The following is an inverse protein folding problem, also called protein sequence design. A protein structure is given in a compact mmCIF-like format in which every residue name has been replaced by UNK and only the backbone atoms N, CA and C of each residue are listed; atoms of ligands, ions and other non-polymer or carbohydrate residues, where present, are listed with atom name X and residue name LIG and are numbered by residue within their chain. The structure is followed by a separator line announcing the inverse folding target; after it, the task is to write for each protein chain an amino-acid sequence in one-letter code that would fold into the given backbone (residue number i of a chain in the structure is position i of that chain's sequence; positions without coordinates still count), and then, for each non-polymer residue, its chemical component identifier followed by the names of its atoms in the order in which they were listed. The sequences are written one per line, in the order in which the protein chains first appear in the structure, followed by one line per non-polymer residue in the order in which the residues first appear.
data_IF_879932270774
#
_entry.id   IF_879932270774
#
_cell.length_a   1.000
_cell.length_b   1.000
_cell.length_c   1.000
_cell.angle_alpha   90.00
_cell.angle_beta   90.00
_cell.angle_gamma   90.00
#
_symmetry.space_group_name_H-M   'P 1'
#
loop_
_entity.id
_entity.type
_entity.pdbx_description
1 polymer ?
#
# COMPACT_ATOMS: atom_id res chain seq x y z
N UNK A 1 18.38 -27.22 22.19
CA UNK A 1 17.52 -27.36 20.74
C UNK A 1 17.60 -27.52 19.85
N UNK A 2 17.91 -28.62 18.88
CA UNK A 2 17.07 -29.36 18.40
C UNK A 2 16.97 -28.86 17.06
N UNK A 3 17.31 -29.75 16.02
CA UNK A 3 17.28 -29.02 14.46
C UNK A 3 16.28 -29.48 14.33
N UNK A 4 15.18 -28.17 13.72
CA UNK A 4 13.88 -28.10 13.59
C UNK A 4 13.29 -28.45 12.01
N UNK A 5 13.37 -29.56 11.65
CA UNK A 5 12.74 -29.98 10.18
C UNK A 5 11.52 -30.09 10.40
N UNK A 6 10.86 -29.07 9.50
CA UNK A 6 8.97 -28.43 9.70
C UNK A 6 8.96 -28.66 7.48
N UNK A 7 9.44 -29.87 7.36
CA UNK A 7 8.62 -29.98 6.09
C UNK A 7 7.07 -29.63 5.39
N UNK A 8 6.11 -29.59 6.62
CA UNK A 8 5.09 -29.43 6.21
C UNK A 8 4.87 -27.82 6.69
N UNK A 9 5.28 -27.18 6.76
CA UNK A 9 5.16 -25.83 7.60
C UNK A 9 4.69 -24.93 6.25
N UNK A 10 3.70 -24.07 5.98
CA UNK A 10 3.43 -23.32 5.03
C UNK A 10 3.15 -21.95 5.74
N UNK A 11 2.61 -21.75 6.81
CA UNK A 11 2.60 -20.85 7.59
C UNK A 11 3.01 -20.35 8.90
N UNK A 12 4.21 -19.22 9.35
CA UNK A 12 4.66 -19.18 10.54
C UNK A 12 4.59 -17.48 10.83
N UNK A 13 3.61 -17.29 11.89
CA UNK A 13 3.17 -16.57 12.59
C UNK A 13 3.96 -16.57 13.97
N UNK A 14 5.09 -15.54 14.55
CA UNK A 14 5.51 -14.74 15.53
C UNK A 14 4.92 -13.64 16.18
N UNK A 15 4.45 -13.51 17.33
CA UNK A 15 4.21 -12.51 17.83
C UNK A 15 4.81 -12.36 19.14
N UNK A 16 5.30 -11.60 19.65
CA UNK A 16 5.84 -11.29 21.12
C UNK A 16 6.46 -9.93 21.84
N UNK A 17 5.81 -9.51 23.01
CA UNK A 17 6.17 -8.32 23.43
C UNK A 17 7.73 -8.67 24.47
N UNK A 18 8.57 -7.40 24.36
CA UNK A 18 9.20 -7.43 25.18
C UNK A 18 9.99 -8.20 26.72
N UNK A 19 8.84 -8.66 27.23
CA UNK A 19 8.87 -10.02 28.61
C UNK A 19 9.35 -11.28 28.54
N UNK A 20 9.41 -11.48 27.37
CA UNK A 20 9.51 -12.95 26.96
C UNK A 20 10.93 -13.07 26.33
N UNK A 21 11.88 -12.61 26.98
CA UNK A 21 13.56 -12.96 26.66
C UNK A 21 13.60 -14.25 26.42
N UNK A 22 13.27 -15.45 25.36
CA UNK A 22 13.99 -16.77 24.62
C UNK A 22 14.32 -16.52 23.48
N UNK A 23 15.64 -17.09 23.35
CA UNK A 23 16.20 -17.01 21.65
C UNK A 23 15.37 -18.15 21.13
N UNK A 24 15.08 -17.44 20.15
CA UNK A 24 13.76 -18.39 19.06
C UNK A 24 14.77 -18.81 18.08
N UNK A 25 15.24 -20.26 18.43
CA UNK A 25 16.26 -21.10 17.65
C UNK A 25 14.63 -21.72 16.73
N UNK A 26 14.53 -20.92 16.27
CA UNK A 26 13.47 -22.04 15.28
C UNK A 26 13.73 -22.20 13.92
N UNK A 27 13.50 -23.11 13.68
CA UNK A 27 13.57 -23.46 12.10
C UNK A 27 15.29 -23.54 11.37
N UNK A 28 15.82 -24.54 11.02
CA UNK A 28 16.94 -24.65 10.04
C UNK A 28 16.29 -25.32 8.88
N UNK A 29 15.37 -26.25 8.66
CA UNK A 29 15.03 -26.11 7.34
C UNK A 29 13.13 -26.45 7.32
N UNK A 30 12.40 -25.55 6.84
CA UNK A 30 11.36 -25.45 6.33
C UNK A 30 10.57 -24.82 4.83
N UNK A 31 11.27 -25.98 3.76
CA UNK A 31 11.16 -25.64 2.61
C UNK A 31 9.72 -25.25 1.57
N UNK A 32 8.54 -25.65 2.74
CA UNK A 32 7.23 -24.87 2.26
C UNK A 32 6.98 -23.76 2.93
N UNK A 33 7.67 -23.03 3.37
CA UNK A 33 7.20 -21.64 4.12
C UNK A 33 6.68 -20.63 2.75
N UNK A 34 5.37 -20.66 3.35
CA UNK A 34 5.68 -19.38 2.14
C UNK A 34 4.64 -18.44 2.76
N UNK A 35 3.91 -18.17 4.03
CA UNK A 35 3.73 -17.05 4.61
C UNK A 35 4.58 -16.66 5.48
N UNK A 36 4.82 -16.06 5.96
CA UNK A 36 5.75 -15.84 6.93
C UNK A 36 4.85 -14.25 7.72
N UNK A 37 5.00 -14.70 8.88
CA UNK A 37 4.16 -13.01 9.97
C UNK A 37 5.06 -12.81 10.94
N UNK A 38 5.96 -11.57 11.05
CA UNK A 38 6.87 -11.11 12.40
C UNK A 38 6.05 -9.60 12.59
N UNK A 39 6.34 -9.66 13.97
CA UNK A 39 6.07 -8.65 14.72
C UNK A 39 6.77 -8.76 16.45
N UNK A 40 7.47 -7.93 16.69
CA UNK A 40 7.93 -7.86 18.02
C UNK A 40 8.93 -8.53 17.64
N UNK A 41 9.19 -9.22 18.71
CA UNK A 41 10.60 -10.36 19.27
C UNK A 41 10.65 -11.24 18.09
N UNK A 42 9.35 -11.38 17.40
CA UNK A 42 9.59 -12.05 16.00
C UNK A 42 10.55 -11.64 15.06
N UNK A 43 10.68 -9.86 14.82
CA UNK A 43 11.30 -9.18 13.97
C UNK A 43 12.74 -9.41 14.22
N UNK A 44 13.01 -9.43 15.59
CA UNK A 44 14.61 -9.88 16.20
C UNK A 44 15.32 -10.77 16.38
N UNK A 45 14.22 -11.75 16.89
CA UNK A 45 14.77 -12.68 17.22
C UNK A 45 14.36 -14.43 16.63
N UNK A 46 13.58 -14.22 15.69
CA UNK A 46 13.34 -15.39 14.82
C UNK A 46 13.89 -14.90 13.39
N UNK A 47 14.33 -16.06 12.47
CA UNK A 47 15.24 -16.05 11.38
C UNK A 47 14.21 -17.13 10.56
N UNK A 48 13.15 -17.34 10.21
CA UNK A 48 13.18 -18.34 9.54
C UNK A 48 13.86 -18.54 8.09
N UNK A 49 13.66 -19.60 7.51
CA UNK A 49 14.33 -19.39 6.35
C UNK A 49 13.32 -19.10 5.18
N UNK A 50 13.88 -17.65 4.67
CA UNK A 50 12.46 -17.12 3.65
C UNK A 50 12.71 -17.70 2.25
N UNK A 51 13.58 -18.29 1.90
CA UNK A 51 13.84 -18.77 0.84
C UNK A 51 12.48 -18.94 -0.62
N UNK A 52 11.59 -19.81 0.41
CA UNK A 52 10.71 -20.10 -0.17
C UNK A 52 8.96 -19.00 0.10
N UNK A 53 9.33 -18.24 0.60
CA UNK A 53 8.46 -16.91 1.35
C UNK A 53 8.42 -16.42 0.32
N UNK A 54 6.67 -15.89 -0.40
CA UNK A 54 5.76 -15.94 -1.21
C UNK A 54 5.04 -14.37 -0.64
N UNK A 55 4.67 -14.60 0.45
CA UNK A 55 4.29 -13.43 1.15
C UNK A 55 4.73 -13.13 3.18
N UNK A 56 5.31 -12.17 3.52
CA UNK A 56 5.47 -11.55 3.91
C UNK A 56 4.96 -9.93 4.31
N UNK A 57 4.88 -10.47 6.02
CA UNK A 57 4.30 -9.59 6.52
C UNK A 57 5.17 -8.90 7.86
N UNK A 58 5.43 -7.74 8.42
CA UNK A 58 6.31 -7.61 9.14
C UNK A 58 5.49 -5.98 9.88
N UNK A 59 5.81 -6.18 10.91
CA UNK A 59 4.99 -4.98 11.86
C UNK A 59 5.64 -4.50 12.99
N UNK A 60 5.86 -3.26 13.28
CA UNK A 60 6.76 -2.56 14.11
C UNK A 60 6.28 -3.18 16.01
N UNK A 61 6.94 -2.83 17.06
CA UNK A 61 6.68 -3.16 18.33
C UNK A 61 7.44 -2.00 18.88
N UNK A 62 7.79 -1.48 20.36
CA UNK A 62 8.21 -0.71 21.36
C UNK A 62 10.06 -0.37 20.62
N UNK A 63 10.35 -1.74 19.70
CA UNK A 63 11.61 -1.31 19.18
C UNK A 63 11.80 -1.58 17.67
N UNK A 64 12.47 -0.57 16.88
CA UNK A 64 12.79 -0.69 15.26
C UNK A 64 13.96 -1.70 15.27
N UNK A 65 13.96 -2.44 13.85
CA UNK A 65 14.90 -3.05 13.47
C UNK A 65 16.14 -2.40 12.68
N UNK A 66 17.62 -2.76 12.84
CA UNK A 66 18.40 -2.30 12.08
C UNK A 66 18.00 -2.40 10.40
N UNK A 67 18.48 -1.36 9.14
CA UNK A 67 18.83 -1.44 8.40
C UNK A 67 19.30 -2.61 7.37
N UNK A 68 20.46 -3.16 8.12
CA UNK A 68 21.36 -4.09 7.90
C UNK A 68 20.16 -5.49 8.16
N UNK A 69 19.41 -5.74 9.04
CA UNK A 69 18.37 -6.82 9.35
C UNK A 69 17.56 -7.02 8.42
N UNK A 70 16.81 -5.68 8.22
CA UNK A 70 16.40 -5.47 7.55
C UNK A 70 15.98 -6.02 6.07
N UNK A 71 17.45 -5.61 5.98
CA UNK A 71 17.97 -5.30 4.43
C UNK A 71 18.15 -6.93 3.89
N UNK A 72 19.26 -7.19 4.97
CA UNK A 72 19.55 -8.95 4.57
C UNK A 72 18.46 -9.67 4.92
N UNK A 73 16.77 -9.78 5.52
CA UNK A 73 16.05 -10.82 5.54
C UNK A 73 15.85 -10.30 4.56
N UNK A 74 15.22 -8.83 3.63
CA UNK A 74 14.64 -8.85 2.16
C UNK A 74 15.20 -9.46 0.85
N UNK A 75 16.30 -9.52 1.04
CA UNK A 75 17.39 -10.15 -0.02
C UNK A 75 17.41 -11.34 0.40
N UNK A 76 16.84 -11.84 1.17
CA UNK A 76 16.97 -14.14 1.41
C UNK A 76 15.59 -14.04 1.20
N UNK A 77 14.56 -13.01 0.77
CA UNK A 77 13.06 -13.66 0.20
C UNK A 77 13.24 -13.55 -1.24
N UNK A 78 13.94 -14.42 -1.90
CA UNK A 78 13.96 -14.31 -3.67
C UNK A 78 12.36 -14.81 -4.20
N UNK A 79 11.49 -15.16 -3.74
CA UNK A 79 10.30 -15.55 -3.88
C UNK A 79 9.28 -14.93 -3.63
N UNK A 80 9.75 -13.65 -3.17
CA UNK A 80 8.39 -12.87 -2.16
C UNK A 80 7.61 -12.19 -3.10
N UNK A 81 6.51 -12.12 -2.89
CA UNK A 81 5.68 -11.78 -4.24
C UNK A 81 4.39 -10.67 -3.54
N UNK A 82 4.13 -10.49 -2.39
CA UNK A 82 3.73 -9.51 -1.18
C UNK A 82 4.32 -9.58 -0.47
N UNK A 83 4.59 -7.85 -0.11
CA UNK A 83 4.87 -7.84 0.91
C UNK A 83 4.14 -6.08 2.09
N UNK A 84 3.73 -6.86 3.20
CA UNK A 84 3.39 -5.86 4.06
C UNK A 84 4.25 -5.41 4.93
N UNK A 85 4.12 -3.81 5.14
CA UNK A 85 4.83 -3.44 6.07
C UNK A 85 3.46 -2.66 7.22
N UNK A 86 3.94 -2.94 8.87
CA UNK A 86 3.04 -2.41 8.95
C UNK A 86 3.84 -1.20 10.21
N UNK A 87 3.47 -0.26 10.03
CA UNK A 87 4.44 1.32 11.02
C UNK A 87 5.80 1.43 10.45
N UNK A 88 6.49 2.16 11.63
CA UNK A 88 7.92 2.38 11.16
C UNK A 88 8.63 1.11 11.49
N UNK A 89 8.97 0.17 10.86
CA UNK A 89 10.28 -0.83 10.82
C UNK A 89 11.61 -0.19 11.24
N UNK A 90 12.10 0.35 10.83
CA UNK A 90 12.99 1.54 10.61
C UNK A 90 13.39 2.78 10.71
N UNK A 91 13.91 3.17 11.90
CA UNK A 91 13.87 4.41 12.17
C UNK A 91 16.01 4.86 12.83
N UNK A 92 16.20 5.62 11.66
CA UNK A 92 15.99 6.29 10.44
C UNK A 92 16.60 5.40 9.78
N UNK A 93 15.50 5.64 8.31
CA UNK A 93 15.70 5.23 7.19
C UNK A 93 17.59 5.73 7.05
N UNK A 94 18.36 4.95 6.37
CA UNK A 94 19.35 5.44 6.10
C UNK A 94 19.63 5.72 4.34
N UNK A 95 20.59 7.07 3.99
CA UNK A 95 20.65 7.64 2.80
C UNK A 95 21.90 7.04 1.91
N UNK A 96 21.69 6.46 0.31
CA UNK A 96 22.44 6.31 -0.07
C UNK A 96 23.35 4.81 0.22
N UNK A 97 22.53 4.35 0.40
CA UNK A 97 22.90 2.58 0.84
C UNK A 97 22.50 1.67 -0.17
N UNK A 98 23.17 0.88 -0.67
CA UNK A 98 22.83 -0.34 -1.76
C UNK A 98 21.53 -0.43 -2.11
N UNK A 99 21.04 -0.80 -3.20
CA UNK A 99 19.40 -1.05 -3.66
C UNK A 99 19.41 -2.20 -3.12
N UNK A 100 18.09 -2.37 -2.67
CA UNK A 100 17.36 -4.49 -2.41
C UNK A 100 16.63 -4.18 -3.59
N UNK A 101 17.52 -5.48 -4.27
CA UNK A 101 16.71 -5.86 -5.37
C UNK A 101 15.63 -7.15 -4.71
N UNK A 102 14.11 -6.77 -5.24
CA UNK A 102 13.48 -7.78 -4.98
C UNK A 102 12.62 -7.97 -6.20
N UNK A 103 12.70 -8.16 -7.58
CA UNK A 103 12.70 -8.81 -8.61
C UNK A 103 11.42 -9.09 -8.72
N UNK A 104 10.55 -10.22 -7.93
CA UNK A 104 9.59 -11.23 -7.76
C UNK A 104 8.50 -10.60 -7.27
N UNK A 105 8.63 -9.20 -6.68
CA UNK A 105 7.93 -8.54 -5.72
C UNK A 105 6.60 -7.71 -6.76
N UNK A 106 5.19 -8.31 -6.98
CA UNK A 106 4.47 -7.63 -7.36
C UNK A 106 3.23 -6.36 -6.46
N UNK A 107 2.95 -6.96 -5.18
CA UNK A 107 2.34 -6.29 -4.19
C UNK A 107 3.39 -5.95 -2.81
N UNK A 108 3.12 -4.46 -2.60
CA UNK A 108 3.77 -3.81 -1.81
C UNK A 108 2.80 -2.87 -0.83
N UNK A 109 2.67 -3.18 0.38
CA UNK A 109 1.32 -2.76 1.33
C UNK A 109 2.12 -2.46 2.26
N UNK A 110 2.05 -0.77 2.30
CA UNK A 110 2.53 -0.16 3.43
C UNK A 110 1.13 0.83 4.41
N UNK A 111 1.26 -0.15 5.77
CA UNK A 111 -0.25 0.21 6.90
C UNK A 111 0.68 1.20 7.52
N UNK A 112 0.07 1.95 9.15
CA UNK A 112 0.68 2.70 9.65
C UNK A 112 0.85 3.94 9.98
N UNK A 113 1.28 4.13 11.05
CA UNK A 113 2.03 5.27 10.90
C UNK A 113 3.52 5.66 10.32
N UNK A 114 3.59 4.31 9.05
CA UNK A 114 5.64 4.94 8.83
C UNK A 114 5.73 6.13 8.21
N UNK A 115 6.73 6.90 8.87
CA UNK A 115 7.05 7.89 8.69
C UNK A 115 8.29 8.12 7.46
N UNK A 116 9.06 6.82 7.15
CA UNK A 116 10.33 6.87 6.22
C UNK A 116 9.56 5.86 4.87
N UNK A 117 8.35 6.52 3.80
CA UNK A 117 7.88 6.20 2.98
C UNK A 117 8.66 5.96 1.73
N UNK A 118 8.84 7.32 1.41
CA UNK A 118 9.76 7.75 0.12
C UNK A 118 11.34 7.02 0.42
N UNK A 119 12.18 7.07 1.45
CA UNK A 119 13.41 6.75 1.42
C UNK A 119 13.38 5.05 1.57
N UNK A 120 12.49 4.50 2.11
CA UNK A 120 11.91 2.87 1.89
C UNK A 120 11.91 2.33 0.17
N UNK A 121 10.65 3.23 -0.29
CA UNK A 121 10.95 2.93 -1.84
C UNK A 121 11.82 3.48 -2.59
N UNK A 122 12.84 4.48 -2.09
CA UNK A 122 14.25 4.79 -2.85
C UNK A 122 14.96 3.91 -2.56
N UNK A 123 14.75 2.75 -1.46
CA UNK A 123 16.08 1.71 -0.96
C UNK A 123 15.40 0.17 -1.88
N UNK A 124 14.58 0.40 -2.31
CA UNK A 124 14.30 -1.23 -3.29
C UNK A 124 13.91 -0.98 -4.36
N UNK A 125 14.52 -2.07 -4.91
CA UNK A 125 14.41 -2.15 -6.88
C UNK A 125 13.67 -3.65 -7.07
N UNK A 126 11.72 -3.02 -7.60
CA UNK A 126 11.19 -3.72 -7.69
C UNK A 126 10.40 -3.76 -9.01
N UNK A 127 11.30 -3.95 -9.95
CA UNK A 127 10.95 -3.80 -11.51
C UNK A 127 9.12 -4.23 -12.25
N UNK A 128 8.99 -5.19 -10.82
CA UNK A 128 7.59 -5.91 -11.55
C UNK A 128 6.80 -5.96 -10.70
N UNK A 129 6.70 -4.59 -10.02
CA UNK A 129 5.57 -3.89 -8.81
C UNK A 129 4.68 -3.76 -9.60
N UNK A 130 3.02 -4.32 -9.17
CA UNK A 130 1.95 -4.09 -10.22
C UNK A 130 1.36 -3.27 -9.39
N UNK A 131 0.98 -3.50 -7.46
CA UNK A 131 0.25 -2.55 -6.77
C UNK A 131 1.29 -2.31 -5.44
N UNK A 132 0.64 -0.68 -5.43
CA UNK A 132 1.09 0.21 -4.72
C UNK A 132 0.04 0.67 -3.19
N UNK A 133 -0.23 0.03 -2.22
CA UNK A 133 -1.00 0.78 -1.19
C UNK A 133 -0.20 1.22 -0.16
N UNK A 134 -0.36 2.74 0.02
CA UNK A 134 0.07 3.30 1.32
C UNK A 134 -0.73 3.87 2.08
N UNK A 135 -1.26 3.68 3.20
CA UNK A 135 -2.82 4.04 4.75
C UNK A 135 -2.46 3.72 5.92
N UNK A 136 -2.47 4.93 6.41
CA UNK A 136 -2.37 5.86 6.11
C UNK A 136 -1.59 6.48 5.03
N UNK A 137 -1.57 7.85 4.22
CA UNK A 137 -0.40 8.55 3.70
C UNK A 137 -1.02 9.60 4.59
N UNK A 138 0.47 10.14 4.58
CA UNK A 138 0.88 11.94 5.53
C UNK A 138 1.19 12.49 4.60
N UNK A 139 1.30 14.06 4.47
CA UNK A 139 1.49 15.54 3.94
C UNK A 139 3.32 15.09 3.15
N UNK A 140 4.24 14.44 3.67
CA UNK A 140 5.57 14.77 3.45
C UNK A 140 6.07 13.36 2.55
N UNK A 141 4.72 11.90 2.98
CA UNK A 141 5.39 10.87 2.57
C UNK A 141 5.64 10.61 1.19
N UNK A 142 5.81 11.66 0.03
CA UNK A 142 6.52 11.47 -1.68
C UNK A 142 6.77 12.55 -1.69
N UNK A 143 7.63 13.48 -0.88
CA UNK A 143 8.39 14.82 -1.12
C UNK A 143 9.85 14.03 -1.79
N UNK A 144 10.52 13.49 -0.70
CA UNK A 144 11.91 12.99 -1.09
C UNK A 144 11.39 11.76 -2.63
N UNK A 145 10.46 11.23 -2.42
CA UNK A 145 10.67 10.40 -3.92
C UNK A 145 10.20 11.36 -5.44
N UNK A 146 9.72 12.20 -5.14
CA UNK A 146 8.87 13.62 -6.16
C UNK A 146 10.21 13.82 -6.42
N UNK A 147 11.34 14.43 -5.32
CA UNK A 147 12.11 15.25 -5.83
C UNK A 147 13.28 14.21 -6.86
N UNK A 148 13.56 13.03 -6.67
CA UNK A 148 14.41 11.74 -6.96
C UNK A 148 13.64 11.72 -8.64
N UNK A 149 12.50 11.60 -8.92
CA UNK A 149 11.79 11.04 -9.96
C UNK A 149 12.14 12.89 -10.75
N UNK A 150 12.00 13.77 -10.32
CA UNK A 150 12.45 14.89 -11.56
C UNK A 150 13.85 14.92 -12.27
N UNK A 151 14.84 13.90 -11.32
CA UNK A 151 16.22 14.19 -11.79
C UNK A 151 15.99 12.09 -12.96
N UNK A 152 15.48 11.43 -12.31
CA UNK A 152 15.54 10.01 -12.42
C UNK A 152 13.90 9.57 -13.48
N UNK A 153 14.18 8.50 -14.29
CA UNK A 153 12.88 7.90 -14.70
C UNK A 153 11.98 7.23 -14.28
N UNK A 154 10.81 7.34 -14.09
CA UNK A 154 9.94 6.24 -12.94
C UNK A 154 10.28 5.08 -12.63
N UNK A 155 10.60 4.80 -11.14
CA UNK A 155 11.57 3.81 -10.24
C UNK A 155 10.14 2.31 -10.54
N UNK A 156 8.56 2.45 -10.88
CA UNK A 156 8.09 1.45 -11.02
C UNK A 156 7.36 1.12 -12.38
N UNK A 157 8.00 0.63 -13.43
CA UNK A 157 7.16 1.04 -14.58
C UNK A 157 6.49 -0.10 -14.76
N UNK A 158 5.92 -1.05 -14.26
CA UNK A 158 4.94 -1.80 -13.68
C UNK A 158 3.72 -1.63 -13.02
N UNK A 159 3.82 -0.45 -12.35
CA UNK A 159 2.80 -0.24 -11.45
C UNK A 159 1.21 0.48 -12.66
N UNK A 160 0.42 -0.21 -11.62
CA UNK A 160 -0.78 -0.69 -12.42
C UNK A 160 -2.02 0.03 -11.27
N UNK A 161 -1.39 -0.57 -10.19
CA UNK A 161 -2.88 0.07 -8.58
C UNK A 161 -2.05 0.61 -7.93
N UNK A 162 -2.47 1.79 -7.62
CA UNK A 162 -2.48 2.75 -6.32
C UNK A 162 -3.33 2.96 -5.43
N UNK A 163 -3.23 2.48 -4.53
CA UNK A 163 -3.93 2.55 -3.22
C UNK A 163 -3.73 3.76 -2.26
N UNK A 164 -4.17 4.98 -1.68
CA UNK A 164 -4.00 5.96 -1.22
C UNK A 164 -4.87 6.36 -0.13
N UNK A 165 -5.29 6.21 0.66
CA UNK A 165 -6.02 6.14 2.47
C UNK A 165 -5.37 7.44 2.72
N UNK A 166 -5.47 8.62 2.69
CA UNK A 166 -5.40 9.71 3.31
C UNK A 166 -5.39 9.72 4.69
N UNK A 167 -4.72 10.11 5.64
CA UNK A 167 -4.79 10.59 6.86
C UNK A 167 -6.31 11.48 7.31
N UNK A 168 -5.83 12.53 6.48
CA UNK A 168 -6.82 13.96 6.51
C UNK A 168 -6.73 14.40 5.62
N UNK A 169 -7.93 15.39 5.00
CA UNK A 169 -8.28 16.06 4.20
C UNK A 169 -6.89 16.79 3.44
N UNK A 170 -6.25 17.45 3.93
CA UNK A 170 -4.95 18.31 3.72
C UNK A 170 -4.20 17.15 3.00
N UNK A 171 -4.24 16.00 3.38
CA UNK A 171 -3.17 14.99 3.26
C UNK A 171 -3.21 14.43 1.84
N UNK A 172 -4.87 14.48 1.52
CA UNK A 172 -5.48 14.02 -0.09
C UNK A 172 -4.90 15.30 -1.21
N UNK A 173 -5.23 16.38 -0.38
CA UNK A 173 -5.19 17.31 -1.73
C UNK A 173 -3.67 17.74 -2.03
N UNK A 174 -2.47 17.39 -0.59
CA UNK A 174 -0.96 18.10 -1.02
C UNK A 174 -0.16 16.47 -1.65
N UNK A 175 -1.10 15.08 -1.63
CA UNK A 175 -0.33 14.04 -2.03
C UNK A 175 -0.92 13.75 -3.63
N UNK A 176 -2.15 13.93 -3.72
CA UNK A 176 -2.06 13.40 -4.98
C UNK A 176 -1.37 13.44 -6.28
N UNK A 177 -0.62 15.15 -6.58
CA UNK A 177 -0.08 15.77 -7.26
C UNK A 177 0.90 14.53 -7.33
N UNK A 178 2.03 15.08 -6.06
CA UNK A 178 3.50 14.45 -5.86
C UNK A 178 2.90 12.97 -6.43
N UNK A 179 2.14 12.13 -5.62
CA UNK A 179 1.67 10.64 -6.42
C UNK A 179 1.33 10.50 -7.97
N UNK A 180 0.76 11.67 -9.74
CA UNK A 180 0.88 11.71 -10.45
C UNK A 180 2.28 11.60 -10.83
N UNK A 181 3.50 12.56 -10.29
CA UNK A 181 4.46 12.42 -10.88
C UNK A 181 5.27 11.17 -10.59
N UNK A 182 4.87 10.21 -9.43
CA UNK A 182 5.60 9.52 -9.02
C UNK A 182 5.46 8.41 -9.63
N UNK A 183 3.97 8.00 -9.87
CA UNK A 183 3.47 6.45 -10.34
C UNK A 183 2.56 6.91 -11.79
N UNK A 184 3.35 7.47 -12.74
CA UNK A 184 2.77 8.37 -13.40
C UNK A 184 1.89 7.09 -14.77
N UNK A 185 2.55 6.03 -14.60
CA UNK A 185 1.72 4.86 -15.42
C UNK A 185 0.39 4.38 -14.76
N UNK A 186 -0.18 4.37 -13.92
CA UNK A 186 -1.37 3.88 -12.89
C UNK A 186 -2.84 3.86 -13.77
N UNK A 187 -3.43 2.92 -13.43
CA UNK A 187 -4.68 2.81 -14.43
C UNK A 187 -5.82 2.47 -13.21
N UNK A 188 -5.46 2.20 -11.97
CA UNK A 188 -6.49 1.93 -11.42
C UNK A 188 -6.04 3.06 -9.91
N UNK A 189 -6.64 4.21 -9.58
CA UNK A 189 -6.51 4.72 -8.38
C UNK A 189 -7.95 4.57 -7.14
N UNK A 190 -7.29 3.86 -5.44
CA UNK A 190 -8.26 3.40 -5.03
C UNK A 190 -7.86 4.57 -3.92
N UNK A 191 -9.27 5.03 -3.40
CA UNK A 191 -9.52 6.01 -2.43
C UNK A 191 -10.40 5.73 -1.14
N UNK A 192 -9.90 4.99 -0.30
CA UNK A 192 -10.71 4.40 1.22
C UNK A 192 -10.98 5.58 1.66
N UNK A 193 -10.69 6.44 1.93
CA UNK A 193 -10.61 7.86 2.82
C UNK A 193 -10.90 8.57 1.64
N UNK A 194 -12.34 9.36 1.31
CA UNK A 194 -12.86 10.18 0.14
C UNK A 194 -13.38 11.46 0.58
N UNK A 195 -12.34 12.19 0.83
CA UNK A 195 -12.14 13.87 0.57
C UNK A 195 -12.78 14.84 -0.05
N UNK A 196 -13.96 14.81 -0.56
CA UNK A 196 -14.50 15.66 -1.64
C UNK A 196 -14.05 16.38 -2.35
N UNK A 197 -14.18 17.30 -1.43
CA UNK A 197 -13.53 18.74 -1.51
C UNK A 197 -11.89 18.97 -2.05
N UNK A 198 -11.20 18.20 -0.94
CA UNK A 198 -9.64 17.65 -1.85
C UNK A 198 -9.53 17.41 -2.52
N UNK A 199 -10.32 16.47 -2.83
CA UNK A 199 -10.14 15.98 -4.22
C UNK A 199 -10.12 16.26 -5.35
N UNK A 200 -11.83 17.60 -5.51
CA UNK A 200 -11.52 18.44 -6.47
C UNK A 200 -10.89 18.77 -6.63
N UNK A 201 -10.27 19.49 -5.97
CA UNK A 201 -8.95 20.81 -5.75
C UNK A 201 -8.05 20.43 -6.08
N UNK A 202 -7.15 18.79 -5.68
CA UNK A 202 -6.28 18.54 -6.60
C UNK A 202 -6.53 18.28 -8.18
N UNK A 203 -7.34 18.01 -8.70
CA UNK A 203 -7.88 17.81 -10.28
C UNK A 203 -8.20 19.03 -11.07
N UNK A 204 -8.69 20.32 -10.49
CA UNK A 204 -8.94 21.29 -10.65
C UNK A 204 -7.99 22.18 -10.63
N UNK A 205 -6.86 21.85 -10.63
CA UNK A 205 -5.54 22.81 -11.47
C UNK A 205 -5.43 23.31 -11.94
N UNK A 206 -5.03 24.99 -12.88
CA UNK A 206 -5.11 25.19 -13.72
C UNK A 206 -4.00 24.86 -15.04
N UNK A 207 -3.62 23.59 -14.87
CA UNK A 207 -2.63 22.99 -15.52
C UNK A 207 -2.97 22.33 -17.09
N UNK A 208 -2.74 22.43 -17.86
CA UNK A 208 -2.80 22.14 -19.31
C UNK A 208 -2.58 20.52 -19.11
N UNK A 209 -2.08 19.60 -18.10
CA UNK A 209 -2.12 17.78 -18.34
C UNK A 209 -2.78 17.54 -16.90
N UNK A 210 -3.47 16.58 -17.50
CA UNK A 210 -4.30 15.94 -16.23
C UNK A 210 -3.78 14.75 -15.87
N UNK A 211 -4.29 14.84 -14.39
CA UNK A 211 -3.38 14.00 -13.56
C UNK A 211 -3.65 12.35 -13.95
N UNK A 212 -2.35 11.86 -13.93
CA UNK A 212 -2.88 10.38 -14.78
C UNK A 212 -3.80 10.02 -15.88
N UNK A 213 -2.65 10.71 -16.82
CA UNK A 213 -4.04 10.55 -18.44
C UNK A 213 -4.21 9.09 -18.66
N UNK A 214 -3.49 8.29 -17.89
CA UNK A 214 -3.61 6.48 -18.70
C UNK A 214 -4.79 5.83 -17.33
N UNK A 215 -5.10 7.05 -16.21
CA UNK A 215 -6.06 6.48 -15.28
C UNK A 215 -7.33 6.46 -15.74
N UNK A 216 -8.13 4.59 -16.29
CA UNK A 216 -8.99 4.14 -16.21
C UNK A 216 -10.11 3.76 -15.36
N UNK A 217 -10.11 3.72 -14.11
CA UNK A 217 -10.29 2.88 -13.19
C UNK A 217 -10.58 4.32 -11.97
N UNK A 218 -11.53 4.06 -10.97
CA UNK A 218 -11.07 4.87 -10.13
C UNK A 218 -12.53 4.14 -8.90
N UNK A 219 -11.72 3.83 -7.80
CA UNK A 219 -12.48 2.93 -7.13
C UNK A 219 -12.59 4.06 -5.32
N UNK A 220 -13.93 3.73 -5.09
CA UNK A 220 -14.08 5.22 -3.75
C UNK A 220 -14.95 4.73 -2.88
N UNK A 221 -14.96 4.72 -1.67
CA UNK A 221 -16.05 4.17 -0.95
C UNK A 221 -16.53 5.28 -0.06
N UNK A 222 -17.60 4.51 0.58
CA UNK A 222 -18.38 5.43 2.12
C UNK A 222 -18.94 7.14 0.97
N UNK A 223 -19.51 7.09 -0.16
CA UNK A 223 -19.74 7.92 -0.66
C UNK A 223 -21.15 8.77 -0.13
N UNK A 224 -21.24 9.86 0.84
CA UNK A 224 -22.59 10.04 1.34
C UNK A 224 -22.66 11.78 0.85
N UNK A 225 -23.99 11.79 0.96
CA UNK A 225 -24.49 13.04 0.89
C UNK A 225 -24.39 13.87 -0.55
N UNK A 226 -24.90 14.89 -0.95
CA UNK A 226 -25.14 15.44 -2.28
C UNK A 226 -23.87 16.19 -2.91
N UNK A 227 -22.73 16.51 -1.79
CA UNK A 227 -21.67 16.85 -2.19
C UNK A 227 -20.38 16.28 -2.43
N UNK A 228 -20.54 14.85 -1.78
CA UNK A 228 -19.25 14.18 -2.31
C UNK A 228 -19.49 13.02 -3.24
N UNK A 229 -21.09 12.90 -3.62
CA UNK A 229 -21.90 12.42 -5.15
C UNK A 229 -21.16 13.57 -6.40
N UNK A 230 -22.10 14.71 -5.94
CA UNK A 230 -21.67 16.08 -6.80
C UNK A 230 -20.13 15.63 -7.12
N UNK A 231 -19.44 16.13 -6.67
CA UNK A 231 -17.82 16.33 -7.03
C UNK A 231 -17.27 14.64 -7.57
N UNK A 232 -17.76 13.54 -7.39
CA UNK A 232 -17.60 12.88 -8.66
C UNK A 232 -18.26 13.04 -9.73
N UNK A 233 -18.94 13.19 -9.94
CA UNK A 233 -19.80 13.49 -11.35
C UNK A 233 -19.24 14.49 -11.91
N UNK A 234 -18.95 15.77 -11.67
CA UNK A 234 -17.70 16.93 -11.54
C UNK A 234 -16.32 15.88 -12.17
N UNK A 235 -15.66 15.50 -11.80
CA UNK A 235 -14.93 14.31 -12.00
C UNK A 235 -14.71 13.67 -13.51
N UNK A 236 -15.62 12.66 -13.27
CA UNK A 236 -16.42 12.24 -14.62
C UNK A 236 -16.28 13.02 -15.53
N UNK A 237 -17.24 14.34 -15.74
CA UNK A 237 -17.44 15.08 -16.55
C UNK A 237 -15.88 15.71 -17.35
N UNK A 238 -15.07 15.96 -16.23
CA UNK A 238 -14.10 17.04 -16.41
C UNK A 238 -13.14 15.87 -16.98
N UNK A 239 -12.57 14.60 -16.43
CA UNK A 239 -11.70 13.42 -17.82
C UNK A 239 -12.40 13.06 -18.89
N UNK A 240 -13.62 13.03 -19.16
CA UNK A 240 -14.23 13.14 -20.95
C UNK A 240 -14.22 14.54 -21.67
N UNK A 241 -14.26 15.74 -20.81
CA UNK A 241 -13.83 16.73 -21.76
C UNK A 241 -12.42 17.45 -21.75
N UNK A 242 -11.78 16.82 -20.93
CA UNK A 242 -10.06 16.49 -21.22
C UNK A 242 -9.85 15.11 -21.98
N UNK A 243 -10.40 14.39 -23.10
CA UNK A 243 -10.70 13.31 -23.60
C UNK A 243 -9.97 12.03 -22.60
N UNK A 244 -9.99 12.06 -21.53
CA UNK A 244 -8.82 10.85 -21.07
C UNK A 244 -10.38 10.20 -19.82
N UNK A 245 -11.31 9.62 -20.63
CA UNK A 245 -12.39 9.06 -19.67
C UNK A 245 -12.21 8.05 -18.88
N UNK A 246 -12.76 8.35 -17.59
CA UNK A 246 -12.61 6.58 -17.00
C UNK A 246 -13.90 5.70 -17.66
N UNK A 247 -13.36 4.60 -17.33
CA UNK A 247 -13.96 3.58 -17.81
C UNK A 247 -14.89 2.52 -17.00
N UNK A 248 -14.21 2.63 -15.75
CA UNK A 248 -14.84 1.95 -14.69
C UNK A 248 -14.68 2.66 -13.18
N UNK A 249 -15.62 2.49 -12.41
CA UNK A 249 -16.32 3.26 -10.95
C UNK A 249 -16.28 1.92 -10.33
N UNK A 250 -15.44 1.37 -9.41
CA UNK A 250 -16.27 0.90 -8.20
C UNK A 250 -16.83 1.40 -7.15
N UNK A 251 -17.82 1.27 -6.78
CA UNK A 251 -18.06 1.49 -5.52
C UNK A 251 -18.55 0.50 -4.63
N UNK A 252 -18.68 0.74 -3.30
CA UNK A 252 -18.89 -0.08 -1.84
C UNK A 252 -20.35 -0.17 -2.20
N UNK A 253 -20.89 -1.54 -1.42
CA UNK A 253 -22.15 -2.12 -1.38
C UNK A 253 -23.28 -0.79 -0.45
N UNK A 254 -22.09 0.02 0.55
CA UNK A 254 -22.71 0.79 0.97
C UNK A 254 -23.38 2.46 0.28
N UNK A 255 -22.13 2.61 -0.48
CA UNK A 255 -22.38 3.91 -1.59
C UNK A 255 -23.54 3.40 -2.88
N UNK A 256 -23.45 2.47 -3.44
CA UNK A 256 -24.45 2.14 -4.98
C UNK A 256 -25.55 2.37 -4.15
N UNK A 257 -26.55 1.91 -3.24
CA UNK A 257 -27.98 2.59 -2.99
C UNK A 257 -28.08 4.64 -2.34
N UNK A 258 -27.01 4.69 -2.53
CA UNK A 258 -26.91 6.41 -2.09
C UNK A 258 -27.23 7.30 -2.97
N UNK A 259 -26.56 6.43 -4.70
CA UNK A 259 -26.16 7.10 -5.73
C UNK A 259 -27.57 7.82 -6.70
N UNK A 260 -27.39 9.38 -6.18
CA UNK A 260 -28.87 9.82 -6.83
C UNK A 260 -29.02 9.72 -8.56
N UNK A 261 -27.62 9.71 -8.95
CA UNK A 261 -27.29 9.82 -10.63
C UNK A 261 -26.85 8.53 -11.27
N UNK A 262 -27.20 7.49 -10.36
CA UNK A 262 -27.00 5.62 -11.09
C UNK A 262 -27.12 5.83 -12.25
N UNK A 263 -28.25 6.01 -13.17
CA UNK A 263 -28.39 6.24 -14.49
C UNK A 263 -27.42 6.49 -15.26
N UNK A 264 -27.18 7.96 -14.81
CA UNK A 264 -26.24 8.82 -15.52
C UNK A 264 -25.04 8.14 -15.63
N UNK A 265 -24.25 7.85 -14.36
CA UNK A 265 -22.86 6.77 -14.34
C UNK A 265 -22.99 6.02 -15.53
N UNK A 266 -24.29 5.13 -15.49
CA UNK A 266 -23.97 3.72 -16.02
C UNK A 266 -23.74 3.98 -17.48
N UNK A 267 -24.59 5.41 -18.25
CA UNK A 267 -24.74 5.59 -19.19
C UNK A 267 -23.18 6.34 -19.53
N UNK A 268 -22.35 6.43 -18.73
CA UNK A 268 -20.85 7.29 -19.20
C UNK A 268 -19.88 6.74 -18.73
N UNK A 269 -20.19 5.15 -17.74
CA UNK A 269 -18.89 4.55 -17.78
C UNK A 269 -19.10 3.51 -16.98
N UNK A 270 -18.52 1.99 -16.42
CA UNK A 270 -19.23 0.69 -16.67
C UNK A 270 -19.27 0.73 -14.53
N UNK A 271 -20.09 1.05 -13.76
CA UNK A 271 -20.11 1.24 -12.11
C UNK A 271 -20.19 -0.74 -11.81
N UNK A 272 -19.00 -0.73 -11.37
CA UNK A 272 -19.28 -1.89 -10.36
C UNK A 272 -19.48 -1.97 -8.93
N UNK A 273 -20.15 -2.71 -8.53
CA UNK A 273 -20.11 -2.71 -7.05
C UNK A 273 -19.27 -3.58 -6.58
N UNK A 274 -18.39 -3.26 -6.14
CA UNK A 274 -16.89 -4.03 -5.40
C UNK A 274 -16.12 -3.18 -4.58
N UNK A 275 -15.69 -3.19 -3.59
CA UNK A 275 -14.28 -2.42 -2.53
C UNK A 275 -13.39 -3.34 -2.48
N UNK A 276 -12.90 -2.97 -3.96
CA UNK A 276 -11.21 -3.23 -3.67
C UNK A 276 -10.13 -3.37 -2.53
N UNK A 277 -10.71 -2.00 -1.84
CA UNK A 277 -9.61 -1.73 -0.32
C UNK A 277 -10.09 -2.67 0.71
N UNK A 278 -11.15 -2.87 0.42
CA UNK A 278 -11.47 -4.66 1.47
C UNK A 278 -10.41 -5.79 1.17
N UNK A 279 -10.87 -6.07 -0.23
CA UNK A 279 -10.10 -6.90 -0.46
C UNK A 279 -8.65 -7.21 -0.17
N UNK A 280 -8.01 -5.75 -0.79
CA UNK A 280 -6.47 -5.38 -0.27
C UNK A 280 -6.30 -5.46 1.04
N UNK A 281 -7.03 -5.17 2.01
CA UNK A 281 -7.06 -5.35 3.46
C UNK A 281 -7.59 -7.04 4.40
N UNK A 282 -8.38 -7.53 3.33
CA UNK A 282 -8.65 -9.13 3.67
C UNK A 282 -7.67 -10.18 3.46
N UNK A 283 -6.88 -9.89 2.81
CA UNK A 283 -5.33 -10.21 2.06
C UNK A 283 -4.47 -9.89 3.07
N UNK A 284 -4.53 -8.96 3.99
CA UNK A 284 -3.64 -8.49 4.42
C UNK A 284 -4.05 -8.66 6.30
N UNK A 285 -5.28 -8.65 6.47
CA UNK A 285 -5.72 -9.25 8.07
C UNK A 285 -6.51 -10.56 8.31
N UNK A 286 -5.48 -11.88 8.62
CA UNK A 286 -6.35 -12.64 8.62
C UNK A 286 -7.14 -13.04 9.85
N UNK A 287 -7.85 -11.92 9.76
CA UNK A 287 -9.13 -12.27 11.10
C UNK A 287 -10.13 -11.11 11.33
N UNK A 288 -11.49 -11.57 11.38
CA UNK A 288 -12.87 -10.72 11.77
C UNK A 288 -12.48 -10.29 13.31
N UNK A 289 -11.23 -10.68 13.49
CA UNK A 289 -11.04 -9.81 15.27
C UNK A 289 -10.04 -8.79 15.06
N UNK A 290 -10.07 -8.05 16.52
CA UNK A 290 -9.31 -6.54 16.07
C UNK A 290 -7.95 -7.18 15.87
N UNK A 291 -7.32 -7.11 14.47
CA UNK A 291 -6.04 -7.34 13.93
C UNK A 291 -4.91 -6.89 15.04
N UNK A 292 -4.21 -7.13 15.78
CA UNK A 292 -3.29 -6.72 16.65
C UNK A 292 -2.39 -5.91 15.73
N UNK A 293 -2.09 -6.18 14.83
CA UNK A 293 -1.31 -5.54 14.01
C UNK A 293 -1.82 -3.86 13.23
N UNK A 294 -3.11 -3.74 13.70
CA UNK A 294 -3.39 -2.41 12.83
C UNK A 294 -3.55 -1.23 14.03
N UNK A 295 -2.39 -1.41 15.22
CA UNK A 295 -2.68 -0.25 16.53
C UNK A 295 -3.53 -0.18 16.50
N UNK A 296 -3.87 1.23 17.67
CA UNK A 296 -5.09 1.25 18.10
C UNK A 296 -6.08 2.39 16.72
N UNK A 297 -7.06 1.83 15.87
CA UNK A 297 -8.03 2.57 14.94
C UNK A 297 -7.78 4.00 15.37
N UNK A 298 -7.17 4.82 15.00
CA UNK A 298 -7.88 6.22 15.01
C UNK A 298 -9.33 5.96 14.42
N UNK A 299 -10.49 6.54 15.02
CA UNK A 299 -11.72 7.01 14.57
C UNK A 299 -11.86 7.49 12.83
#
# INVERSE_FOLDING_TARGET
MRDGHYPMLQTFLVEGDMYDMMECTIFDDAPNLTNVRLRGLGLSYCRPPLNAVTELHLAYTLDTIPYADFSKMLRSSKSLITLCIYDDLVDPWPSGLPLIHIPSLRYLRIFGSMTGVSEFLLSISVPDLEELTIAPIATDDLIILQEDISHNPPKFPALKSLTLAPAEAHSMQQNLRPASICFPGIELLILPNYYSESFLMSFMTDEAAPLWPGLHALAVRDIDGRCNQGVLYEFVEERQRLSVPLHTLYLDSSSVPRMTRMDWLKNQLSVVEADPWWIQCGDAFYSDEEDPFLGYRSP
#
